data_IF_453081302131
#
_entry.id   IF_453081302131
#
_cell.length_a   1.000
_cell.length_b   1.000
_cell.length_c   1.000
_cell.angle_alpha   90.00
_cell.angle_beta   90.00
_cell.angle_gamma   90.00
#
_symmetry.space_group_name_H-M   'P 1'
#
loop_
_entity.id
_entity.type
_entity.pdbx_description
1 polymer ?
#
# COMPACT_ATOMS: atom_id res chain seq x y z
N UNK A 1 -22.08 7.66 -0.95
CA UNK A 1 -20.97 7.79 -1.59
C UNK A 1 -20.50 9.28 -0.51
N UNK A 2 -20.14 8.89 0.73
CA UNK A 2 -19.23 10.41 1.32
C UNK A 2 -17.87 10.67 0.50
N UNK A 3 -18.72 12.22 0.08
CA UNK A 3 -16.82 13.02 -0.73
C UNK A 3 -16.36 13.21 -0.07
N UNK A 4 -15.13 12.93 -0.04
CA UNK A 4 -14.11 13.18 0.13
C UNK A 4 -13.47 14.28 0.61
N UNK A 5 -12.71 14.92 1.47
CA UNK A 5 -12.95 16.20 2.37
C UNK A 5 -12.40 17.27 1.14
N UNK A 6 -11.40 16.90 0.02
CA UNK A 6 -10.68 17.49 -0.63
C UNK A 6 -11.73 17.83 -1.68
N UNK A 7 -12.59 16.68 -1.98
CA UNK A 7 -13.80 17.16 -2.99
C UNK A 7 -14.48 18.16 -2.85
N UNK A 8 -15.16 18.12 -1.35
CA UNK A 8 -16.12 19.29 -0.57
C UNK A 8 -15.11 20.68 -0.33
N UNK A 9 -13.99 20.65 -0.37
CA UNK A 9 -13.06 21.81 -0.38
C UNK A 9 -12.72 22.78 -2.02
N UNK A 10 -12.80 21.74 -3.06
CA UNK A 10 -12.81 22.16 -3.83
C UNK A 10 -14.15 22.22 -4.69
N UNK A 11 -15.14 22.03 -4.29
CA UNK A 11 -16.62 22.24 -4.78
C UNK A 11 -17.59 23.29 -4.32
N UNK A 12 -16.39 23.90 -2.98
CA UNK A 12 -17.49 24.70 -2.36
C UNK A 12 -16.23 26.22 -2.73
N UNK A 13 -14.74 26.21 -2.96
CA UNK A 13 -13.81 26.88 -3.05
C UNK A 13 -14.25 28.69 -4.12
N UNK A 14 -15.13 28.43 -5.01
CA UNK A 14 -15.12 29.19 -5.35
C UNK A 14 -16.55 30.49 -5.18
N UNK A 15 -16.90 29.76 -3.59
CA UNK A 15 -18.14 30.52 -2.95
C UNK A 15 -17.56 31.00 -1.78
N UNK A 16 -16.68 30.71 -1.57
CA UNK A 16 -16.04 31.31 -0.39
C UNK A 16 -15.14 32.92 -0.19
N UNK A 17 -15.93 33.28 1.06
CA UNK A 17 -15.21 34.64 1.05
C UNK A 17 -13.27 34.95 1.24
N UNK A 18 -12.58 35.42 1.29
CA UNK A 18 -11.45 35.66 0.75
C UNK A 18 -10.29 35.48 1.86
N UNK A 19 -11.05 35.55 3.15
CA UNK A 19 -9.95 35.04 4.51
C UNK A 19 -10.77 33.38 4.45
N UNK A 20 -11.76 32.64 4.25
CA UNK A 20 -11.99 31.17 4.39
C UNK A 20 -11.42 30.48 2.99
N UNK A 21 -11.65 31.64 1.55
CA UNK A 21 -10.45 30.67 0.18
C UNK A 21 -9.04 30.51 0.60
N UNK A 22 -8.35 31.68 1.25
CA UNK A 22 -7.19 31.57 1.74
C UNK A 22 -6.93 30.07 2.85
N UNK A 23 -7.62 29.82 3.54
CA UNK A 23 -7.65 28.89 4.57
C UNK A 23 -7.91 27.54 3.31
N UNK A 24 -8.82 27.45 2.51
CA UNK A 24 -9.10 26.56 1.77
C UNK A 24 -8.25 25.81 0.43
N UNK A 25 -7.10 27.28 0.28
CA UNK A 25 -6.14 26.82 -0.96
C UNK A 25 -5.33 26.36 0.33
N UNK A 26 -4.76 26.79 1.70
CA UNK A 26 -3.74 26.49 2.34
C UNK A 26 -3.75 24.94 2.31
N UNK A 27 -5.22 24.35 2.49
CA UNK A 27 -5.97 23.12 3.31
C UNK A 27 -5.72 22.29 1.79
N UNK A 28 -6.28 22.63 0.39
CA UNK A 28 -5.96 21.79 -0.79
C UNK A 28 -4.37 21.65 -0.79
N UNK A 29 -3.66 23.10 -0.67
CA UNK A 29 -2.04 22.83 -0.83
C UNK A 29 -1.31 21.61 -0.39
N UNK A 30 -1.74 21.31 1.43
CA UNK A 30 -1.47 20.62 2.32
C UNK A 30 -2.22 19.70 2.81
N UNK A 31 -3.37 18.78 1.68
CA UNK A 31 -4.48 17.90 2.43
C UNK A 31 -3.94 17.06 4.07
N UNK A 32 -2.76 16.52 3.80
CA UNK A 32 -2.04 15.78 4.83
C UNK A 32 -2.33 16.63 6.33
N UNK A 33 -1.62 17.90 6.10
CA UNK A 33 -1.62 18.53 7.21
C UNK A 33 -2.35 18.80 7.99
N UNK A 34 -4.00 19.17 7.74
CA UNK A 34 -5.16 19.13 8.58
C UNK A 34 -5.01 18.40 10.03
N UNK A 35 -4.93 16.76 9.54
CA UNK A 35 -5.12 15.64 10.55
C UNK A 35 -3.92 16.05 11.87
N UNK A 36 -2.87 16.84 11.00
CA UNK A 36 -1.65 17.26 12.31
C UNK A 36 -1.86 18.20 13.27
N UNK A 37 -2.12 19.22 12.34
CA UNK A 37 -2.68 20.23 13.28
C UNK A 37 -4.11 20.56 13.95
N UNK A 38 -3.85 21.39 15.55
CA UNK A 38 -5.62 21.50 15.56
C UNK A 38 -5.89 22.92 15.03
N UNK A 39 -7.16 23.58 15.20
CA UNK A 39 -7.67 24.40 14.88
C UNK A 39 -6.83 26.16 14.76
N UNK A 40 -6.28 26.00 15.83
CA UNK A 40 -5.53 26.88 16.24
C UNK A 40 -4.10 27.11 15.47
N UNK A 41 -3.72 26.26 15.85
CA UNK A 41 -2.29 25.96 14.79
C UNK A 41 -2.41 26.02 13.36
N UNK A 42 -3.77 25.79 12.83
CA UNK A 42 -3.96 26.16 11.04
C UNK A 42 -4.55 27.81 11.21
N UNK A 43 -4.93 28.28 12.15
CA UNK A 43 -5.29 29.90 12.15
C UNK A 43 -4.23 30.49 12.10
N UNK A 44 -3.55 29.97 12.74
CA UNK A 44 -2.15 31.11 12.91
C UNK A 44 -1.29 30.58 11.55
N UNK A 45 -1.24 29.94 11.14
CA UNK A 45 -0.13 29.48 10.07
C UNK A 45 -1.02 30.01 8.74
N UNK A 46 -2.33 30.38 8.64
CA UNK A 46 -2.79 30.97 7.79
C UNK A 46 -3.42 32.28 8.11
N UNK A 47 -2.91 32.81 9.27
CA UNK A 47 -3.22 34.20 9.73
C UNK A 47 -4.78 34.57 9.51
N UNK A 48 -5.45 33.54 9.76
CA UNK A 48 -6.77 33.66 9.94
C UNK A 48 -7.26 33.61 11.71
N UNK A 49 -8.67 33.90 11.76
CA UNK A 49 -8.84 33.52 13.38
C UNK A 49 -9.29 32.36 13.64
N UNK A 50 -9.26 31.20 14.80
CA UNK A 50 -10.39 30.09 14.94
C UNK A 50 -11.75 30.00 14.21
N UNK A 51 -12.61 31.72 14.85
CA UNK A 51 -14.17 31.35 14.14
C UNK A 51 -14.27 31.31 12.25
N UNK A 52 -12.77 31.49 11.84
CA UNK A 52 -12.83 31.22 10.49
C UNK A 52 -12.33 29.56 10.24
N UNK A 53 -11.52 29.35 10.82
CA UNK A 53 -11.39 27.63 10.72
C UNK A 53 -12.82 26.70 11.16
N UNK A 54 -13.07 27.50 12.51
CA UNK A 54 -15.09 27.08 11.88
C UNK A 54 -16.02 27.33 11.32
N UNK A 55 -16.00 28.37 11.26
CA UNK A 55 -17.07 28.25 9.80
C UNK A 55 -16.51 27.47 8.80
N UNK A 56 -15.48 27.81 7.70
CA UNK A 56 -15.03 26.84 6.77
C UNK A 56 -15.11 25.31 6.72
N UNK A 57 -15.23 24.75 8.25
CA UNK A 57 -15.32 23.03 8.26
C UNK A 57 -16.64 23.04 8.57
N UNK A 58 -17.86 24.26 8.74
CA UNK A 58 -19.46 23.80 9.36
C UNK A 58 -19.79 24.16 7.47
N UNK A 59 -18.91 25.46 6.82
CA UNK A 59 -19.72 25.36 5.47
C UNK A 59 -19.25 23.85 4.43
N UNK A 60 -18.26 22.93 5.07
CA UNK A 60 -17.76 21.88 4.15
C UNK A 60 -19.15 20.60 4.37
N UNK A 61 -19.83 21.28 5.60
CA UNK A 61 -21.28 20.54 6.09
C UNK A 61 -20.36 19.20 7.48
N UNK A 62 -19.59 19.59 8.11
CA UNK A 62 -19.02 19.22 9.32
C UNK A 62 -19.48 19.82 10.45
N UNK A 63 -19.69 18.97 11.44
CA UNK A 63 -20.04 19.80 13.11
C UNK A 63 -19.19 20.62 13.67
N UNK A 64 -17.87 20.35 13.37
CA UNK A 64 -16.87 20.57 14.22
C UNK A 64 -15.41 20.52 13.14
N UNK A 65 -13.97 21.43 13.39
CA UNK A 65 -12.73 21.23 13.13
C UNK A 65 -12.18 19.72 13.60
N UNK A 66 -12.70 19.01 14.74
CA UNK A 66 -12.39 17.74 15.07
C UNK A 66 -12.87 16.83 14.57
N UNK A 67 -13.85 16.92 13.76
CA UNK A 67 -14.92 16.10 12.33
C UNK A 67 -14.43 15.96 11.39
N UNK A 68 -13.98 17.24 11.00
CA UNK A 68 -13.51 17.36 9.66
C UNK A 68 -11.61 16.69 9.42
N UNK A 69 -11.13 16.88 10.67
CA UNK A 69 -10.04 16.38 10.67
C UNK A 69 -9.77 14.55 10.81
N UNK A 70 -10.74 14.14 11.65
CA UNK A 70 -10.79 12.68 11.45
C UNK A 70 -11.36 12.50 10.54
N UNK A 71 -12.31 12.60 9.40
CA UNK A 71 -12.66 12.53 8.28
C UNK A 71 -11.47 12.43 7.18
N UNK A 72 -11.05 13.68 7.12
CA UNK A 72 -9.06 13.78 6.89
C UNK A 72 -8.25 12.82 6.81
N UNK A 73 -8.41 12.43 8.23
CA UNK A 73 -7.45 11.53 8.24
C UNK A 73 -7.60 10.09 8.09
N UNK A 74 -8.87 10.16 8.23
CA UNK A 74 -9.31 8.51 7.21
C UNK A 74 -9.33 8.74 6.16
N UNK A 75 -9.12 9.47 5.54
CA UNK A 75 -8.84 9.37 3.89
C UNK A 75 -7.13 9.92 3.68
N UNK A 76 -6.25 10.54 4.20
CA UNK A 76 -5.24 10.61 4.38
C UNK A 76 -4.43 9.55 3.93
N UNK A 77 -4.76 8.31 3.77
CA UNK A 77 -4.54 7.16 3.25
C UNK A 77 -4.69 6.88 1.46
N UNK A 78 -5.28 8.13 1.17
CA UNK A 78 -5.63 8.39 -0.22
C UNK A 78 -4.56 10.03 -1.08
N UNK A 79 -4.14 10.76 -0.27
CA UNK A 79 -3.07 11.63 -0.67
C UNK A 79 -1.59 11.79 -0.99
N UNK A 80 -1.05 12.34 -1.51
CA UNK A 80 0.14 12.26 -2.25
C UNK A 80 0.98 12.08 -0.94
N UNK A 81 1.94 11.36 -0.36
CA UNK A 81 2.92 11.79 0.63
C UNK A 81 3.35 12.94 0.41
N UNK A 82 3.88 13.19 -0.57
CA UNK A 82 4.66 14.80 -0.74
C UNK A 82 3.67 15.99 -0.12
N UNK A 83 2.65 15.59 0.19
CA UNK A 83 1.83 16.94 0.76
C UNK A 83 1.70 16.67 2.28
N UNK A 84 1.98 15.81 2.84
CA UNK A 84 2.12 15.06 4.31
C UNK A 84 3.39 15.43 4.89
N UNK A 85 4.43 15.98 4.50
CA UNK A 85 5.92 16.21 5.46
C UNK A 85 5.79 17.06 5.71
N UNK A 86 5.92 16.85 7.24
CA UNK A 86 6.85 18.44 7.65
C UNK A 86 7.82 19.39 7.08
N UNK A 87 8.21 20.43 7.06
CA UNK A 87 9.01 20.83 6.00
C UNK A 87 10.38 20.67 6.60
N UNK A 88 10.69 20.17 7.69
CA UNK A 88 12.15 20.11 7.92
C UNK A 88 12.73 18.90 8.69
N UNK A 89 13.38 18.50 7.93
CA UNK A 89 14.45 18.06 8.60
C UNK A 89 16.09 18.39 8.60
N UNK A 90 16.07 19.17 8.98
CA UNK A 90 17.50 20.31 9.13
C UNK A 90 18.51 19.48 9.76
N UNK A 91 19.05 18.80 8.51
CA UNK A 91 20.72 18.36 8.70
C UNK A 91 20.91 16.80 7.81
N UNK A 92 21.25 16.38 6.89
CA UNK A 92 21.90 15.02 6.43
C UNK A 92 21.92 14.16 7.75
N UNK A 93 22.99 14.11 8.71
CA UNK A 93 23.19 13.02 9.45
C UNK A 93 22.19 12.50 10.73
N UNK A 94 21.37 13.93 10.91
CA UNK A 94 19.96 13.90 11.50
C UNK A 94 19.23 13.04 10.57
N UNK A 95 19.14 13.79 8.96
CA UNK A 95 18.21 12.20 8.90
C UNK A 95 17.98 11.11 8.25
N UNK A 96 19.51 10.67 7.89
CA UNK A 96 20.02 9.44 8.38
C UNK A 96 19.73 8.46 9.10
N UNK A 97 20.00 8.93 10.92
CA UNK A 97 19.59 8.47 12.04
C UNK A 97 18.12 8.37 12.24
N UNK A 98 17.17 9.45 11.53
CA UNK A 98 15.61 9.12 11.88
C UNK A 98 15.30 8.02 10.68
N UNK A 99 15.80 8.11 9.59
CA UNK A 99 15.31 7.25 8.78
C UNK A 99 15.39 5.65 8.91
N UNK A 100 17.00 5.51 9.68
CA UNK A 100 17.55 4.05 10.15
C UNK A 100 16.38 3.59 11.22
N UNK A 101 16.01 4.44 12.16
CA UNK A 101 15.36 4.58 13.80
C UNK A 101 13.65 4.17 13.38
N UNK A 102 13.21 5.05 12.09
CA UNK A 102 11.96 4.29 11.86
C UNK A 102 12.10 3.25 11.16
N UNK A 103 12.96 2.68 10.52
CA UNK A 103 12.72 1.56 9.42
C UNK A 103 13.17 0.47 10.44
N UNK A 104 13.77 0.30 11.34
CA UNK A 104 14.19 -0.46 12.64
C UNK A 104 12.67 -0.54 13.44
N UNK A 105 11.90 0.48 13.62
CA UNK A 105 10.28 0.61 14.14
C UNK A 105 9.19 -0.07 13.39
N UNK A 106 9.41 0.19 11.86
CA UNK A 106 8.90 -0.84 11.35
C UNK A 106 8.62 -1.88 11.24
N UNK A 107 10.34 -2.24 11.02
CA UNK A 107 10.43 -3.56 11.01
C UNK A 107 10.23 -4.29 12.23
N UNK A 108 10.34 -4.09 13.23
CA UNK A 108 9.74 -4.76 14.58
C UNK A 108 8.56 -4.85 15.15
N UNK A 109 7.61 -3.66 14.33
CA UNK A 109 6.19 -3.41 14.78
C UNK A 109 5.64 -4.72 13.54
N UNK A 110 6.00 -4.82 12.15
CA UNK A 110 5.92 -5.57 11.12
C UNK A 110 5.65 -7.13 11.78
N UNK A 111 6.97 -7.07 11.86
CA UNK A 111 6.86 -8.86 12.16
C UNK A 111 6.48 -9.24 13.78
N UNK A 112 6.28 -8.13 14.50
CA UNK A 112 5.60 -8.83 15.86
C UNK A 112 3.98 -8.98 15.24
N UNK A 113 3.37 -8.25 14.56
CA UNK A 113 2.07 -8.04 14.22
C UNK A 113 1.74 -9.77 13.49
N UNK A 114 2.82 -10.30 12.83
CA UNK A 114 2.44 -11.42 11.61
C UNK A 114 3.51 -12.70 12.49
N UNK A 115 1.83 -13.82 12.98
CA UNK A 115 2.34 -15.05 13.27
C UNK A 115 3.56 -15.93 12.13
N UNK A 116 4.61 -16.54 12.59
CA UNK A 116 4.90 -17.54 11.97
C UNK A 116 4.48 -18.12 10.98
N UNK A 117 3.18 -18.84 11.88
CA UNK A 117 2.00 -19.75 11.17
C UNK A 117 1.32 -19.37 10.30
N UNK A 118 0.96 -18.17 10.12
CA UNK A 118 0.77 -17.50 8.75
C UNK A 118 1.35 -17.09 7.58
N UNK A 119 3.04 -17.00 7.71
CA UNK A 119 3.66 -17.18 6.89
C UNK A 119 3.71 -18.39 6.32
N UNK A 120 3.92 -19.46 7.25
CA UNK A 120 4.18 -20.93 6.77
C UNK A 120 2.86 -21.59 5.71
N UNK A 121 1.43 -21.45 6.21
CA UNK A 121 0.34 -21.42 5.58
C UNK A 121 0.23 -20.87 3.75
N UNK A 122 0.62 -19.17 4.40
CA UNK A 122 0.71 -18.76 2.88
C UNK A 122 1.96 -19.58 1.75
N UNK A 123 2.70 -19.89 2.59
CA UNK A 123 4.23 -20.62 1.67
C UNK A 123 3.70 -21.98 1.36
N UNK A 124 3.11 -22.40 1.88
CA UNK A 124 2.67 -23.77 1.58
C UNK A 124 1.46 -23.76 0.33
N UNK A 125 0.41 -22.60 0.35
CA UNK A 125 -0.64 -22.17 -0.49
C UNK A 125 -0.37 -21.90 -1.56
N UNK A 126 1.22 -21.29 -1.55
CA UNK A 126 2.17 -20.68 -2.66
C UNK A 126 2.22 -21.89 -3.32
N UNK A 127 3.36 -22.95 -3.52
CA UNK A 127 3.79 -24.30 -3.39
C UNK A 127 2.21 -25.46 -4.29
N UNK A 128 0.83 -25.03 -3.49
CA UNK A 128 0.27 -26.02 -3.73
C UNK A 128 -0.74 -25.75 -5.25
N UNK A 129 -0.72 -23.95 -5.40
CA UNK A 129 -1.37 -23.33 -6.30
C UNK A 129 -1.02 -23.92 -7.70
N UNK A 130 -1.68 -24.21 -8.34
CA UNK A 130 -1.88 -24.58 -10.08
C UNK A 130 -1.11 -23.33 -10.82
N UNK A 131 -1.54 -22.30 -10.50
CA UNK A 131 -1.00 -20.83 -10.91
C UNK A 131 -1.32 -19.89 -10.02
N UNK A 132 0.39 -19.12 -9.29
CA UNK A 132 0.20 -17.96 -8.65
C UNK A 132 0.07 -16.53 -9.85
N UNK A 133 -0.76 -15.46 -9.08
CA UNK A 133 -0.64 -14.56 -9.95
C UNK A 133 -0.48 -13.31 -8.86
N UNK A 134 -0.08 -12.17 -9.17
CA UNK A 134 0.92 -11.05 -8.56
C UNK A 134 0.04 -9.73 -9.33
N UNK A 135 -0.72 -8.84 -8.28
CA UNK A 135 -1.48 -7.78 -8.66
C UNK A 135 -1.17 -6.91 -8.14
N UNK A 136 -0.44 -5.60 -8.69
CA UNK A 136 -0.56 -4.17 -8.03
C UNK A 136 -0.24 -3.26 -9.25
N UNK A 137 -0.80 -2.75 -8.73
CA UNK A 137 -0.46 -0.53 -9.28
C UNK A 137 0.33 -0.06 -8.80
N UNK A 138 0.73 0.93 -9.65
CA UNK A 138 2.11 1.49 -9.45
C UNK A 138 3.11 1.38 -8.89
N UNK A 139 3.52 2.26 -7.85
CA UNK A 139 4.82 1.24 -7.02
C UNK A 139 4.34 -0.39 -6.39
N UNK A 140 3.26 -0.37 -6.21
CA UNK A 140 2.73 -1.32 -5.79
C UNK A 140 3.34 -2.54 -6.93
N UNK A 141 3.16 -2.42 -8.30
CA UNK A 141 3.37 -3.35 -9.64
C UNK A 141 4.78 -3.80 -8.99
N UNK A 142 5.97 -2.69 -8.61
CA UNK A 142 7.02 -3.28 -8.15
C UNK A 142 7.61 -4.27 -6.84
N UNK A 143 6.78 -4.22 -6.31
CA UNK A 143 6.59 -5.41 -5.11
C UNK A 143 6.23 -6.61 -5.71
N UNK A 144 5.14 -6.50 -6.33
CA UNK A 144 4.59 -7.96 -7.22
C UNK A 144 5.56 -8.45 -8.04
N UNK A 145 6.37 -7.77 -8.79
CA UNK A 145 7.23 -8.48 -9.37
C UNK A 145 8.51 -9.02 -8.64
N UNK A 146 8.84 -8.04 -7.62
CA UNK A 146 9.89 -8.36 -6.75
C UNK A 146 9.47 -9.95 -6.32
N UNK A 147 8.78 -9.97 -5.62
CA UNK A 147 8.22 -11.53 -4.80
C UNK A 147 7.86 -12.51 -5.97
N UNK A 148 6.88 -11.98 -6.97
CA UNK A 148 7.35 -13.25 -7.82
C UNK A 148 9.01 -13.49 -8.19
N UNK A 149 9.45 -12.50 -8.95
CA UNK A 149 11.07 -12.61 -9.43
C UNK A 149 11.25 -13.78 -8.38
N UNK A 150 11.34 -13.60 -7.26
CA UNK A 150 11.73 -14.98 -6.32
C UNK A 150 11.22 -16.18 -6.26
N UNK A 151 10.08 -16.20 -6.26
CA UNK A 151 9.09 -17.32 -6.35
C UNK A 151 9.21 -18.11 -7.56
N UNK A 152 9.48 -17.17 -8.63
CA UNK A 152 10.46 -18.25 -9.84
C UNK A 152 10.72 -19.12 -10.12
N UNK A 153 12.23 -18.73 -9.03
CA UNK A 153 12.88 -19.93 -8.75
C UNK A 153 12.70 -21.30 -8.33
N UNK A 154 11.28 -21.71 -7.27
CA UNK A 154 11.12 -22.77 -6.55
C UNK A 154 9.60 -23.04 -7.03
N UNK A 155 8.82 -22.31 -7.47
CA UNK A 155 7.50 -22.58 -8.14
C UNK A 155 7.50 -23.47 -9.39
N UNK A 156 6.32 -24.45 -9.29
CA UNK A 156 6.69 -25.03 -10.42
C UNK A 156 6.42 -24.80 -12.04
N UNK A 157 5.62 -23.42 -11.66
CA UNK A 157 5.10 -22.97 -12.64
C UNK A 157 5.69 -21.45 -12.89
N UNK A 158 5.70 -20.87 -13.70
CA UNK A 158 6.29 -19.34 -13.61
C UNK A 158 5.12 -18.57 -13.03
N UNK A 159 5.40 -17.73 -12.11
CA UNK A 159 4.32 -17.17 -11.78
C UNK A 159 4.31 -15.91 -12.30
N UNK A 160 2.83 -15.39 -12.53
CA UNK A 160 2.27 -13.71 -13.62
C UNK A 160 2.32 -12.64 -12.56
N UNK A 161 2.59 -11.58 -13.24
CA UNK A 161 2.57 -9.88 -12.66
C UNK A 161 1.08 -9.80 -13.58
N UNK A 162 -0.07 -9.22 -13.52
CA UNK A 162 -1.04 -9.05 -13.68
C UNK A 162 -1.43 -7.39 -14.01
N UNK A 163 -1.64 -6.98 -14.73
CA UNK A 163 -1.83 -7.29 -16.05
C UNK A 163 -0.76 -7.28 -16.98
N UNK A 164 -0.36 -8.50 -18.18
CA UNK A 164 0.60 -8.34 -18.86
C UNK A 164 0.67 -7.09 -19.72
N UNK A 165 1.16 -6.55 -20.21
CA UNK A 165 1.73 -5.62 -21.46
C UNK A 165 0.77 -5.61 -22.32
N UNK A 166 0.07 -4.84 -22.90
CA UNK A 166 -1.34 -4.65 -23.51
C UNK A 166 -2.36 -5.56 -23.38
N UNK A 167 -2.50 -6.55 -21.61
CA UNK A 167 -3.77 -6.78 -21.50
C UNK A 167 -4.75 -6.19 -20.08
N UNK A 168 -5.39 -6.97 -20.43
CA UNK A 168 -6.62 -6.33 -19.05
C UNK A 168 -6.52 -7.80 -18.11
N UNK A 169 -7.31 -6.97 -16.71
CA UNK A 169 -7.10 -8.13 -15.67
C UNK A 169 -8.77 -9.12 -16.32
N UNK A 170 -9.29 -8.92 -17.45
CA UNK A 170 -10.69 -9.66 -17.70
C UNK A 170 -10.41 -10.89 -18.35
N UNK A 171 -9.14 -10.81 -19.32
CA UNK A 171 -8.69 -12.04 -19.53
C UNK A 171 -8.02 -13.13 -18.69
N UNK A 172 -7.31 -12.84 -17.61
CA UNK A 172 -6.92 -13.72 -16.45
C UNK A 172 -8.42 -13.97 -15.49
N UNK A 173 -9.25 -12.88 -15.13
CA UNK A 173 -10.49 -13.21 -14.65
C UNK A 173 -10.91 -14.44 -15.43
N UNK A 174 -11.28 -14.54 -16.63
CA UNK A 174 -11.99 -15.55 -17.23
C UNK A 174 -11.58 -16.99 -17.46
N UNK A 175 -9.98 -17.19 -16.63
CA UNK A 175 -9.67 -18.57 -16.35
C UNK A 175 -9.06 -19.13 -14.87
N UNK A 176 -9.21 -17.69 -13.75
CA UNK A 176 -9.46 -18.23 -12.28
C UNK A 176 -10.24 -19.29 -12.20
N UNK A 177 -9.59 -20.11 -11.12
CA UNK A 177 -10.30 -21.49 -10.45
C UNK A 177 -9.67 -21.28 -9.05
N UNK A 178 -10.49 -22.02 -8.45
CA UNK A 178 -10.18 -22.76 -6.96
C UNK A 178 -9.09 -22.95 -6.57
N UNK A 179 -8.33 -23.87 -8.04
CA UNK A 179 -6.69 -23.80 -7.77
C UNK A 179 -5.77 -22.83 -7.72
N UNK A 180 -6.19 -21.94 -7.91
CA UNK A 180 -5.30 -20.61 -7.99
C UNK A 180 -4.95 -19.90 -6.74
N UNK A 181 -3.82 -18.88 -6.83
CA UNK A 181 -3.65 -17.81 -5.93
C UNK A 181 -3.57 -16.82 -6.49
N UNK A 182 -3.94 -15.31 -6.01
CA UNK A 182 -4.10 -14.00 -6.12
C UNK A 182 -3.18 -13.56 -5.06
N UNK A 183 -1.94 -12.79 -5.04
CA UNK A 183 -1.26 -12.16 -4.13
C UNK A 183 -1.54 -10.40 -4.69
N UNK A 184 -1.95 -9.66 -3.86
CA UNK A 184 -2.34 -8.56 -4.15
C UNK A 184 -1.41 -7.76 -2.88
N UNK A 185 -0.73 -6.33 -4.12
CA UNK A 185 -0.38 -5.36 -2.99
C UNK A 185 -1.07 -4.29 -3.29
N UNK A 186 -1.49 -4.21 -2.08
CA UNK A 186 -2.63 -2.58 -2.26
C UNK A 186 -2.23 -1.81 -1.18
N UNK A 187 -0.99 -1.32 -0.97
CA UNK A 187 -0.47 -0.36 -0.16
C UNK A 187 -0.83 1.01 -0.73
N UNK A 188 -1.01 1.67 -0.08
CA UNK A 188 -1.16 3.24 -0.23
C UNK A 188 -1.47 3.24 -1.68
N UNK A 189 -2.77 4.22 -2.22
CA UNK A 189 -2.55 4.72 -3.37
C UNK A 189 -2.96 2.98 -4.12
N UNK A 190 -3.71 2.16 -3.55
CA UNK A 190 -4.60 1.35 -4.47
C UNK A 190 -5.47 1.85 -5.04
N UNK A 191 -5.79 0.54 -6.40
CA UNK A 191 -6.97 1.58 -7.43
C UNK A 191 -8.22 0.78 -7.05
N UNK A 192 -9.31 1.36 -7.39
CA UNK A 192 -10.33 0.62 -6.81
C UNK A 192 -10.76 -0.73 -7.61
N UNK A 193 -10.12 -0.78 -8.96
CA UNK A 193 -9.78 -2.07 -9.40
C UNK A 193 -9.06 -3.24 -9.09
N UNK A 194 -8.28 -2.75 -8.11
CA UNK A 194 -7.44 -4.31 -7.31
C UNK A 194 -8.70 -4.76 -6.64
N UNK A 195 -9.57 -3.96 -5.72
CA UNK A 195 -10.43 -4.59 -4.54
C UNK A 195 -11.37 -5.15 -5.67
N UNK A 196 -11.97 -4.48 -6.38
CA UNK A 196 -13.17 -5.29 -7.56
C UNK A 196 -12.52 -6.52 -8.13
N UNK A 197 -11.28 -6.97 -8.56
CA UNK A 197 -10.70 -7.97 -9.01
C UNK A 197 -10.10 -9.13 -7.95
N UNK A 198 -10.14 -8.72 -7.10
CA UNK A 198 -9.64 -9.62 -5.50
C UNK A 198 -11.13 -10.23 -5.15
N UNK A 199 -12.09 -8.99 -5.46
CA UNK A 199 -13.49 -9.82 -4.89
C UNK A 199 -13.71 -11.01 -6.14
N UNK A 200 -13.92 -10.04 -7.24
CA UNK A 200 -14.11 -11.61 -8.22
C UNK A 200 -13.01 -13.02 -8.31
N UNK A 201 -11.77 -12.61 -8.16
CA UNK A 201 -10.97 -13.57 -7.84
C UNK A 201 -11.47 -14.77 -6.58
N UNK A 202 -11.90 -14.40 -5.62
CA UNK A 202 -12.34 -14.81 -4.26
C UNK A 202 -14.06 -15.67 -4.89
N UNK A 203 -14.55 -14.63 -5.26
CA UNK A 203 -16.23 -15.58 -6.00
C UNK A 203 -15.68 -16.80 -6.97
N UNK A 204 -14.49 -16.72 -7.61
CA UNK A 204 -14.30 -17.73 -8.58
C UNK A 204 -13.24 -18.79 -8.18
N UNK A 205 -13.47 -18.95 -6.49
CA UNK A 205 -12.82 -19.79 -5.53
C UNK A 205 -11.05 -19.84 -5.45
N UNK A 206 -10.41 -18.95 -6.29
CA UNK A 206 -9.38 -18.83 -5.68
C UNK A 206 -9.18 -17.96 -4.70
N UNK A 207 -8.04 -18.59 -3.95
CA UNK A 207 -7.32 -17.71 -2.77
C UNK A 207 -6.35 -16.64 -3.02
N UNK A 208 -7.04 -15.61 -2.08
CA UNK A 208 -6.74 -14.65 -2.21
C UNK A 208 -5.57 -13.93 -1.49
N UNK A 209 -4.22 -13.90 -1.02
CA UNK A 209 -3.57 -13.22 -0.46
C UNK A 209 -3.16 -11.42 -0.44
N UNK A 210 -3.87 -10.84 0.71
CA UNK A 210 -3.00 -9.45 0.39
C UNK A 210 -2.62 -8.76 1.73
N UNK A 211 -1.56 -8.29 0.73
CA UNK A 211 -0.37 -7.59 1.42
C UNK A 211 -0.46 -6.03 1.57
N UNK A 212 -1.08 -5.24 2.50
CA UNK A 212 -1.14 -3.76 2.75
C UNK A 212 -0.33 -3.02 3.52
N UNK A 213 -0.65 -1.92 3.75
CA UNK A 213 -0.20 -1.06 4.84
C UNK A 213 -1.30 -1.09 6.04
N UNK A 214 -1.06 -0.32 7.40
CA UNK A 214 -1.85 -0.11 8.02
C UNK A 214 -3.27 1.70 7.88
N UNK A 215 -2.45 2.13 6.93
CA UNK A 215 -3.32 3.28 6.40
C UNK A 215 -4.64 3.10 5.49
N UNK A 216 -4.45 1.69 4.74
CA UNK A 216 -4.47 1.01 3.61
C UNK A 216 -6.07 0.47 4.17
N UNK A 217 -7.44 0.63 3.43
CA UNK A 217 -8.65 -0.05 3.92
C UNK A 217 -8.20 -1.66 3.76
N UNK A 218 -8.68 -2.76 4.38
CA UNK A 218 -8.56 -4.53 3.80
C UNK A 218 -9.83 -4.32 3.14
N UNK A 219 -8.76 -4.53 1.94
CA UNK A 219 -9.02 -5.42 0.88
C UNK A 219 -9.60 -7.24 1.26
N UNK A 220 -11.02 -7.56 0.28
CA UNK A 220 -11.37 -9.44 0.73
C UNK A 220 -10.12 -10.09 0.48
N UNK A 221 -9.93 -10.90 1.44
CA UNK A 221 -8.46 -11.77 1.02
C UNK A 221 -8.55 -12.37 2.16
N UNK A 222 -8.44 -14.18 2.01
CA UNK A 222 -8.43 -15.24 2.73
C UNK A 222 -6.99 -15.45 4.05
N UNK A 223 -5.58 -14.15 3.23
CA UNK A 223 -4.95 -13.89 4.57
C UNK A 223 -4.88 -12.15 3.67
N UNK A 224 -4.57 -11.60 5.02
CA UNK A 224 -4.07 -10.45 5.29
C UNK A 224 -2.83 -10.31 5.59
N UNK A 225 -1.69 -9.75 5.28
CA UNK A 225 -0.64 -9.53 6.34
C UNK A 225 -0.28 -8.16 5.87
N UNK A 226 -0.37 -7.10 6.96
CA UNK A 226 0.01 -5.67 6.54
C UNK A 226 1.22 -4.99 7.12
N UNK A 227 1.92 -3.99 6.68
CA UNK A 227 3.08 -3.88 6.73
C UNK A 227 2.99 -2.16 7.74
N UNK A 228 3.84 -2.45 8.38
CA UNK A 228 4.53 -0.89 8.61
C UNK A 228 5.08 0.13 7.91
N UNK A 229 4.77 1.08 7.32
CA UNK A 229 5.26 1.84 6.33
C UNK A 229 5.76 3.67 6.92
N UNK A 230 5.54 3.73 7.76
CA UNK A 230 5.86 5.03 8.34
C UNK A 230 7.11 5.54 7.97
N UNK A 231 7.50 6.87 7.73
CA UNK A 231 8.42 7.80 7.36
C UNK A 231 8.88 8.79 8.17
N UNK A 232 9.96 9.21 8.62
CA UNK A 232 9.80 11.26 9.06
C UNK A 232 9.72 12.03 7.79
N UNK A 233 9.98 11.45 6.74
CA UNK A 233 9.86 12.46 5.46
C UNK A 233 8.27 11.66 4.73
N UNK A 234 7.96 12.66 3.48
CA UNK A 234 6.93 12.63 2.42
C UNK A 234 6.80 10.93 1.94
N UNK A 235 7.68 10.29 1.60
CA UNK A 235 7.63 8.99 0.88
C UNK A 235 7.55 7.99 2.28
N UNK A 236 6.85 7.00 1.27
CA UNK A 236 6.61 5.36 2.44
C UNK A 236 7.87 5.14 2.65
N UNK A 237 7.98 4.13 3.31
CA UNK A 237 9.38 3.49 4.18
C UNK A 237 8.65 1.94 3.81
N UNK A 238 9.02 1.29 2.45
CA UNK A 238 8.97 0.24 2.13
C UNK A 238 9.93 -1.53 2.63
N UNK A 239 11.00 -0.52 3.86
CA UNK A 239 11.98 -1.73 3.91
C UNK A 239 11.35 -2.90 4.93
N UNK A 240 10.27 -2.64 5.54
CA UNK A 240 9.08 -3.58 6.40
C UNK A 240 8.64 -5.00 5.01
N UNK A 241 7.83 -3.90 3.99
CA UNK A 241 7.43 -5.11 3.36
C UNK A 241 8.70 -5.64 2.38
N UNK A 242 9.67 -5.18 2.05
CA UNK A 242 10.68 -5.73 1.13
C UNK A 242 11.21 -6.98 2.28
N UNK A 243 11.21 -6.98 3.14
CA UNK A 243 11.51 -8.11 4.75
C UNK A 243 10.71 -9.05 4.55
N UNK A 244 9.37 -8.78 4.72
CA UNK A 244 8.45 -9.52 4.54
C UNK A 244 8.27 -10.40 2.87
N UNK A 245 8.48 -9.85 2.17
CA UNK A 245 8.77 -10.49 0.39
C UNK A 245 9.85 -11.58 1.04
N UNK A 246 11.07 -10.92 1.30
CA UNK A 246 11.93 -11.86 1.44
C UNK A 246 11.69 -13.03 2.50
N UNK A 247 11.11 -12.53 3.43
CA UNK A 247 10.30 -13.99 4.50
C UNK A 247 9.29 -14.96 3.84
N UNK A 248 8.40 -14.52 3.21
CA UNK A 248 7.65 -15.45 2.36
C UNK A 248 8.01 -15.98 1.39
N UNK A 249 9.45 -15.77 0.55
CA UNK A 249 9.84 -16.33 -0.77
C UNK A 249 10.99 -17.26 0.47
N UNK A 250 11.50 -17.05 1.33
CA UNK A 250 12.36 -17.89 2.26
C UNK A 250 11.68 -18.94 2.78
N UNK A 251 10.59 -18.85 2.98
CA UNK A 251 9.61 -20.14 3.69
C UNK A 251 9.01 -20.96 2.71
N UNK A 252 8.74 -20.08 1.28
CA UNK A 252 7.89 -21.07 0.37
C UNK A 252 8.84 -22.25 -0.17
N UNK A 253 10.37 -21.32 -0.42
CA UNK A 253 11.77 -22.39 -0.54
C UNK A 253 12.14 -23.49 0.36
N UNK A 254 11.79 -23.15 1.55
CA UNK A 254 12.37 -24.12 2.86
C UNK A 254 11.09 -25.29 2.25
N UNK A 255 9.64 -24.91 2.84
CA UNK A 255 9.18 -26.02 2.31
C UNK A 255 9.05 -26.64 0.42
N UNK A 256 9.12 -25.82 0.17
CA UNK A 256 9.53 -26.58 -1.29
C UNK A 256 10.90 -27.72 -1.44
N UNK A 257 11.37 -27.67 -0.56
CA UNK A 257 12.66 -29.03 -0.36
C UNK A 257 13.28 -29.08 -1.45
N UNK A 258 13.36 -30.56 -1.76
CA UNK A 258 13.95 -31.10 -2.86
C UNK A 258 13.38 -30.76 -4.17
N UNK A 259 11.72 -30.57 -4.31
CA UNK A 259 11.43 -30.36 -5.83
C UNK A 259 11.78 -28.60 -5.91
N UNK A 260 11.77 -27.95 -5.00
CA UNK A 260 12.78 -26.58 -5.21
C UNK A 260 14.44 -26.61 -5.78
N UNK A 261 14.92 -27.53 -5.21
CA UNK A 261 16.67 -27.45 -5.50
C UNK A 261 16.19 -28.28 -7.15
N UNK A 262 15.31 -29.04 -7.44
CA UNK A 262 15.36 -29.73 -8.93
C UNK A 262 14.97 -28.76 -9.93
N UNK A 263 14.02 -27.49 -9.20
CA UNK A 263 13.40 -26.21 -10.36
C UNK A 263 14.64 -26.05 -10.23
N UNK A 264 15.54 -24.82 -9.38
CA UNK A 264 16.65 -24.39 -9.22
C UNK A 264 17.68 -25.08 -10.49
N UNK A 265 18.14 -26.09 -9.76
CA UNK A 265 18.68 -26.62 -11.15
C UNK A 265 18.52 -27.05 -12.31
N UNK A 266 17.53 -27.69 -12.87
CA UNK A 266 17.13 -26.90 -14.16
C UNK A 266 17.00 -25.75 -15.03
N UNK A 267 16.45 -24.64 -13.92
CA UNK A 267 17.38 -23.08 -14.48
C UNK A 267 18.34 -22.98 -14.78
N UNK A 268 19.29 -23.06 -13.92
CA UNK A 268 20.78 -23.39 -13.77
C UNK A 268 21.50 -23.82 -14.50
N UNK A 269 21.23 -24.96 -15.41
CA UNK A 269 21.37 -25.78 -16.28
C UNK A 269 21.08 -25.19 -17.86
N UNK A 270 19.67 -24.54 -18.13
CA UNK A 270 19.61 -23.54 -19.09
C UNK A 270 20.24 -22.29 -19.18
N UNK A 271 20.72 -21.39 -17.69
CA UNK A 271 21.49 -20.25 -18.14
C UNK A 271 22.74 -20.93 -18.49
N UNK A 272 23.57 -21.93 -18.09
CA UNK A 272 24.80 -22.74 -19.05
C UNK A 272 24.62 -22.60 -20.10
N UNK A 273 23.50 -23.27 -20.92
CA UNK A 273 23.38 -23.73 -22.12
C UNK A 273 23.04 -22.48 -23.27
N UNK A 274 22.29 -21.04 -22.54
CA UNK A 274 21.90 -20.17 -22.99
C UNK A 274 23.23 -18.80 -22.88
N UNK A 275 24.20 -19.29 -22.32
CA UNK A 275 25.47 -18.70 -22.03
C UNK A 275 24.91 -16.86 -21.40
N UNK A 276 24.03 -17.02 -20.76
CA UNK A 276 22.88 -15.84 -20.12
C UNK A 276 23.85 -15.65 -18.60
N UNK A 277 24.72 -16.06 -18.25
CA UNK A 277 25.23 -15.95 -16.75
C UNK A 277 26.82 -16.74 -16.83
#
# INVERSE_FOLDING_TARGET
MSDSFITRVRDTLAQLPPTERRLADFMLDFPGNLSSYSASEIAQLTGVSNATVTRLVQRLGYESYEEARRHARLQGGTGSPLFTAPASVSGTATAMALQLQQAHENLAATLASIPQTLIDTVARALLDARQVFFLGYRQNRNFAAYLRWQLTQVLPLPPQVLPGPGETLAEYGGSLTDQDMLVVFALRRSVPLVERFAEQAQRAGARVLCITDHASPALPADWLLRCHTQAPGPLDNHMALTMLCHLIASQTMHFAGAAGRRRMGAIETWHERLEEL
#
